data_IF_360180264328
#
_entry.id   IF_360180264328
#
_cell.length_a   1.000
_cell.length_b   1.000
_cell.length_c   1.000
_cell.angle_alpha   90.00
_cell.angle_beta   90.00
_cell.angle_gamma   90.00
#
_symmetry.space_group_name_H-M   'P 1'
#
loop_
_entity.id
_entity.type
_entity.pdbx_description
1 polymer ?
#
# COMPACT_ATOMS: atom_id res chain seq x y z
N UNK A 1 20.74 -24.03 3.66
CA UNK A 1 20.04 -23.52 3.15
C UNK A 1 19.01 -22.63 3.70
N UNK A 2 19.79 -21.70 4.09
CA UNK A 2 19.26 -20.98 5.22
C UNK A 2 17.97 -19.76 4.37
N UNK A 3 17.07 -20.56 5.68
CA UNK A 3 15.18 -19.55 5.95
C UNK A 3 15.73 -18.42 6.26
N UNK A 4 15.55 -17.17 5.46
CA UNK A 4 15.54 -16.18 5.76
C UNK A 4 13.73 -15.99 6.09
N UNK A 5 13.77 -15.96 7.07
CA UNK A 5 12.54 -16.05 7.82
C UNK A 5 11.21 -14.90 7.14
N UNK A 6 10.19 -15.69 6.51
CA UNK A 6 9.69 -14.66 6.14
C UNK A 6 8.93 -14.25 6.36
N UNK A 7 9.02 -12.60 6.73
CA UNK A 7 8.39 -11.82 7.46
C UNK A 7 7.35 -11.06 7.21
N UNK A 8 6.30 -11.63 7.93
CA UNK A 8 4.63 -10.91 7.37
C UNK A 8 4.35 -9.42 6.92
N UNK A 9 5.63 -8.62 7.46
CA UNK A 9 5.91 -7.53 7.03
C UNK A 9 5.71 -7.31 5.21
N UNK A 10 6.79 -8.33 4.49
CA UNK A 10 6.25 -7.94 3.31
C UNK A 10 5.28 -8.48 2.74
N UNK A 11 3.88 -9.66 3.07
CA UNK A 11 2.81 -9.38 2.57
C UNK A 11 2.00 -8.16 2.96
N UNK A 12 2.16 -7.53 4.08
CA UNK A 12 1.95 -5.98 4.24
C UNK A 12 2.21 -4.97 3.47
N UNK A 13 3.63 -4.84 3.06
CA UNK A 13 4.49 -4.16 1.63
C UNK A 13 3.76 -4.29 0.85
N UNK A 14 3.39 -5.78 0.07
CA UNK A 14 2.68 -6.11 -1.12
C UNK A 14 1.35 -5.57 -0.75
N UNK A 15 0.34 -5.80 0.01
CA UNK A 15 -0.79 -5.14 0.15
C UNK A 15 -0.91 -4.08 -0.07
N UNK A 16 0.17 -2.71 0.51
CA UNK A 16 0.23 -1.43 0.12
C UNK A 16 0.17 -1.22 -1.05
N UNK A 17 1.45 -1.91 -1.79
CA UNK A 17 1.48 -1.86 -2.99
C UNK A 17 -0.22 -2.15 -4.12
N UNK A 18 -0.66 -2.60 -3.75
CA UNK A 18 -1.93 -3.15 -4.55
C UNK A 18 -3.11 -1.90 -3.91
N UNK A 19 -2.89 -1.67 -3.04
CA UNK A 19 -3.71 -0.40 -1.87
C UNK A 19 -3.65 1.02 -2.98
N UNK A 20 -2.12 1.17 -3.10
CA UNK A 20 -1.51 2.11 -4.20
C UNK A 20 -2.27 1.93 -5.53
N UNK A 21 -2.30 0.83 -6.25
CA UNK A 21 -2.08 0.48 -7.76
C UNK A 21 -4.53 0.61 -8.04
N UNK A 22 -4.98 0.22 -7.05
CA UNK A 22 -5.98 0.30 -6.91
C UNK A 22 -6.47 1.78 -6.91
N UNK A 23 -6.06 2.63 -5.82
CA UNK A 23 -6.29 3.96 -5.65
C UNK A 23 -5.71 5.03 -6.96
N UNK A 24 -4.93 4.42 -7.67
CA UNK A 24 -3.85 5.41 -8.38
C UNK A 24 -4.31 5.00 -9.86
N UNK A 25 -4.58 3.82 -10.40
CA UNK A 25 -4.52 2.92 -11.05
C UNK A 25 -3.53 2.88 -12.03
N UNK A 26 -2.03 3.28 -11.13
CA UNK A 26 -0.68 2.48 -11.71
C UNK A 26 0.32 2.27 -10.78
N UNK A 27 1.29 1.08 -11.26
CA UNK A 27 2.18 0.81 -10.92
C UNK A 27 3.10 1.64 -9.64
N UNK A 28 3.00 1.62 -8.38
CA UNK A 28 3.75 2.52 -7.51
C UNK A 28 5.48 2.64 -7.59
N UNK A 29 5.85 1.55 -8.42
CA UNK A 29 7.14 1.32 -8.24
C UNK A 29 7.50 -0.25 -9.49
N UNK A 30 7.98 0.72 -10.98
CA UNK A 30 8.04 0.31 -11.77
C UNK A 30 9.62 0.03 -12.13
N UNK A 31 9.76 -1.30 -11.71
CA UNK A 31 11.51 -2.15 -12.14
C UNK A 31 11.08 -3.31 -12.80
N UNK A 32 12.58 -3.02 -14.20
CA UNK A 32 12.83 -4.17 -15.48
C UNK A 32 12.82 -5.16 -14.68
N UNK A 33 14.06 -5.09 -13.80
CA UNK A 33 14.53 -6.13 -13.01
C UNK A 33 14.99 -5.77 -10.94
N UNK A 34 15.93 -7.08 -10.98
CA UNK A 34 15.54 -6.73 -9.61
C UNK A 34 16.43 -5.45 -8.85
N UNK A 35 17.53 -5.00 -9.19
CA UNK A 35 18.30 -3.79 -8.86
C UNK A 35 17.13 -2.61 -9.13
N UNK A 36 16.91 -2.81 -10.52
CA UNK A 36 16.14 -1.52 -11.07
C UNK A 36 14.89 -1.28 -9.61
N UNK A 37 14.37 -2.91 -9.34
CA UNK A 37 13.10 -2.44 -8.46
C UNK A 37 13.33 -1.38 -7.22
N UNK A 38 14.76 -2.52 -7.02
CA UNK A 38 15.05 -1.68 -5.33
C UNK A 38 14.99 -0.08 -5.92
N UNK A 39 16.24 0.21 -6.90
CA UNK A 39 16.74 1.38 -7.09
C UNK A 39 14.95 2.14 -6.66
N UNK A 40 13.79 2.23 -7.94
CA UNK A 40 12.85 2.98 -7.88
C UNK A 40 11.71 2.73 -6.33
N UNK A 41 12.24 1.96 -5.80
CA UNK A 41 11.72 2.32 -4.32
C UNK A 41 12.51 3.11 -3.19
N UNK A 42 13.69 3.40 -3.66
CA UNK A 42 14.62 4.40 -2.89
C UNK A 42 14.17 5.73 -3.96
N UNK A 43 14.03 5.67 -4.86
CA UNK A 43 13.85 7.50 -6.11
C UNK A 43 12.22 7.96 -5.54
N UNK A 44 11.36 6.77 -5.02
CA UNK A 44 10.15 7.33 -5.01
C UNK A 44 9.65 7.72 -3.37
N UNK A 45 10.51 6.23 -2.34
CA UNK A 45 10.67 6.48 -0.86
C UNK A 45 11.31 7.80 -0.51
N UNK A 46 12.46 7.62 -0.87
CA UNK A 46 13.35 8.66 -0.65
C UNK A 46 14.39 7.81 0.17
N UNK A 47 15.51 8.15 0.27
CA UNK A 47 16.14 7.45 1.01
C UNK A 47 16.93 7.17 2.62
N UNK A 48 15.95 6.37 3.14
CA UNK A 48 16.08 6.20 4.89
C UNK A 48 17.58 6.83 5.20
N UNK A 49 17.30 7.55 6.50
CA UNK A 49 18.72 7.98 6.85
C UNK A 49 18.84 6.67 8.19
N UNK A 50 20.46 6.73 8.56
CA UNK A 50 21.30 5.91 9.58
C UNK A 50 20.09 5.67 11.08
N UNK A 51 19.44 6.42 11.82
CA UNK A 51 18.21 6.86 12.45
C UNK A 51 17.25 6.14 12.11
N UNK A 52 16.96 5.72 11.32
CA UNK A 52 15.48 5.43 10.66
C UNK A 52 15.63 4.02 10.43
N UNK A 53 17.11 3.40 9.69
CA UNK A 53 16.90 2.08 9.20
C UNK A 53 18.51 2.11 9.64
N UNK A 54 18.85 1.27 10.78
CA UNK A 54 20.69 1.41 10.65
C UNK A 54 21.54 0.57 10.33
N UNK A 55 20.95 -0.53 9.62
CA UNK A 55 21.44 -1.68 8.74
C UNK A 55 21.55 -1.46 7.27
N UNK A 56 20.89 -0.23 6.91
CA UNK A 56 20.38 0.03 5.71
C UNK A 56 22.08 -0.20 4.69
N UNK A 57 23.02 0.85 5.56
CA UNK A 57 24.08 1.11 4.46
C UNK A 57 25.40 -0.13 5.04
N UNK A 58 24.98 -1.17 5.64
CA UNK A 58 25.57 -2.24 6.03
C UNK A 58 25.30 -3.23 4.71
N UNK A 59 24.12 -3.61 4.04
CA UNK A 59 23.31 -4.20 3.65
C UNK A 59 24.25 -4.10 2.05
N UNK A 60 24.50 -5.42 1.35
CA UNK A 60 25.76 -5.22 0.38
C UNK A 60 24.97 -4.90 -0.91
N UNK A 61 23.20 -5.45 -1.11
CA UNK A 61 22.58 -5.05 -1.90
C UNK A 61 21.82 -3.47 -2.10
N UNK A 62 22.14 -3.10 -0.85
CA UNK A 62 22.15 -1.52 -0.79
C UNK A 62 22.82 -1.13 -1.86
N UNK A 63 24.73 -1.30 -1.63
CA UNK A 63 25.48 -0.72 -1.96
C UNK A 63 25.72 -0.48 -3.18
N UNK A 64 25.09 -1.97 -3.89
CA UNK A 64 25.10 -2.06 -5.37
C UNK A 64 24.14 -1.19 -6.11
N UNK A 65 23.19 -1.14 -5.15
CA UNK A 65 22.25 0.19 -6.42
C UNK A 65 22.66 1.72 -5.95
N UNK A 66 23.44 1.77 -4.29
CA UNK A 66 23.52 3.21 -4.15
C UNK A 66 24.20 3.84 -5.40
N UNK A 67 25.31 3.76 -6.11
CA UNK A 67 26.43 4.56 -6.83
C UNK A 67 24.67 5.13 -7.93
N UNK A 68 23.70 3.70 -8.40
CA UNK A 68 22.43 4.34 -8.98
C UNK A 68 22.20 5.52 -8.42
N UNK A 69 21.68 5.50 -7.40
CA UNK A 69 20.78 6.51 -6.74
C UNK A 69 21.53 8.14 -6.62
N UNK A 70 22.50 7.94 -6.44
CA UNK A 70 23.65 9.14 -6.27
C UNK A 70 23.60 9.57 -7.30
N UNK A 71 23.69 8.85 -8.23
CA UNK A 71 23.64 9.70 -10.05
C UNK A 71 22.47 10.39 -10.36
N UNK A 72 21.54 9.42 -9.92
CA UNK A 72 19.73 9.96 -10.49
C UNK A 72 18.98 11.05 -9.67
N UNK A 73 19.30 11.02 -8.43
CA UNK A 73 18.95 11.83 -6.97
C UNK A 73 19.87 13.10 -6.46
N UNK A 74 19.13 14.33 -6.10
CA UNK A 74 20.00 14.91 -5.35
C UNK A 74 19.72 14.39 -3.86
N UNK A 75 21.08 14.00 -3.44
CA UNK A 75 21.50 13.02 -1.99
C UNK A 75 21.16 14.42 -0.78
N UNK A 76 20.19 14.63 -0.71
CA UNK A 76 20.20 15.75 0.72
C UNK A 76 19.95 14.50 1.71
N UNK A 77 21.21 14.68 2.69
CA UNK A 77 20.60 13.62 3.73
C UNK A 77 19.69 14.34 4.56
N UNK A 78 18.76 13.23 5.26
CA UNK A 78 17.52 13.86 5.99
C UNK A 78 18.24 12.77 7.24
N UNK A 79 17.27 13.53 7.96
CA UNK A 79 17.51 13.05 9.63
C UNK A 79 16.10 12.32 9.90
N UNK A 80 15.70 11.90 11.53
CA UNK A 80 14.76 11.43 11.76
C UNK A 80 13.41 11.83 11.50
N UNK A 81 14.07 13.04 11.56
CA UNK A 81 12.36 14.31 11.97
C UNK A 81 12.11 14.64 10.47
N UNK A 82 12.93 14.72 9.59
CA UNK A 82 12.78 15.35 8.31
C UNK A 82 12.39 14.27 7.14
N UNK A 83 12.74 12.97 7.54
CA UNK A 83 12.83 11.42 6.63
C UNK A 83 10.89 11.45 6.35
N UNK A 84 9.75 11.76 5.65
CA UNK A 84 8.73 11.56 5.69
C UNK A 84 8.10 11.31 4.18
N UNK A 85 7.58 10.37 4.36
CA UNK A 85 7.45 9.22 2.34
C UNK A 85 6.02 9.88 2.52
N UNK A 86 5.25 10.63 3.43
CA UNK A 86 3.36 10.57 3.17
C UNK A 86 3.54 11.48 1.99
N UNK A 87 4.45 13.05 1.72
CA UNK A 87 4.25 13.94 0.33
C UNK A 87 5.13 13.56 -0.73
N UNK A 88 5.96 12.27 -0.58
CA UNK A 88 6.59 11.75 -1.68
C UNK A 88 5.93 10.79 -2.49
N UNK A 89 4.62 9.90 -1.45
CA UNK A 89 3.52 9.57 -2.11
C UNK A 89 2.53 10.02 -2.33
N UNK A 90 2.05 11.14 -2.13
CA UNK A 90 0.86 12.14 -2.27
C UNK A 90 1.54 12.53 -3.64
N UNK A 91 2.94 12.46 -3.97
CA UNK A 91 3.30 13.32 -5.20
C UNK A 91 3.17 12.31 -6.34
N UNK A 92 3.05 10.96 -6.20
CA UNK A 92 2.54 9.91 -7.19
C UNK A 92 1.37 9.82 -7.36
N UNK A 93 0.18 10.63 -7.12
CA UNK A 93 -1.38 10.72 -7.64
C UNK A 93 -1.17 11.70 -8.49
N UNK A 94 -0.65 11.53 -9.87
CA UNK A 94 -0.82 12.41 -10.81
C UNK A 94 -1.87 12.48 -11.58
N UNK A 95 -2.84 11.14 -11.77
CA UNK A 95 -3.99 11.08 -12.15
C UNK A 95 -5.20 11.81 -12.00
N UNK A 96 -5.83 12.79 -12.47
CA UNK A 96 -6.99 13.82 -12.28
C UNK A 96 -8.11 13.38 -11.57
N UNK A 97 -8.76 11.83 -12.51
CA UNK A 97 -9.35 11.23 -11.61
C UNK A 97 -9.92 10.83 -10.78
N UNK A 98 -8.52 10.25 -10.38
CA UNK A 98 -8.00 9.83 -8.61
C UNK A 98 -7.54 10.53 -7.51
N UNK A 99 -7.10 12.18 -7.77
CA UNK A 99 -6.95 12.85 -7.12
C UNK A 99 -7.88 12.92 -5.72
N UNK A 100 -9.33 12.68 -5.66
CA UNK A 100 -9.61 12.49 -4.26
C UNK A 100 -9.29 11.43 -3.83
N UNK A 101 -8.46 10.18 -4.22
CA UNK A 101 -7.46 9.53 -3.08
C UNK A 101 -6.78 10.20 -2.68
N UNK A 102 -5.91 11.43 -3.19
CA UNK A 102 -4.80 11.40 -2.48
C UNK A 102 -4.95 12.56 -1.35
N UNK A 103 -6.51 13.08 -1.27
CA UNK A 103 -6.73 13.61 -0.11
C UNK A 103 -7.47 12.79 1.20
N UNK A 104 -8.18 11.49 0.74
CA UNK A 104 -8.42 11.13 1.76
C UNK A 104 -7.56 10.92 2.63
N UNK A 105 -7.60 11.63 3.76
CA UNK A 105 -6.90 11.26 4.92
C UNK A 105 -6.59 9.77 5.49
N UNK A 106 -7.38 9.26 5.90
CA UNK A 106 -7.79 7.55 6.22
C UNK A 106 -6.47 6.38 5.53
N UNK A 107 -7.13 6.38 4.16
CA UNK A 107 -6.62 5.70 3.05
C UNK A 107 -5.38 6.17 2.62
N UNK A 108 -4.92 7.13 3.44
CA UNK A 108 -3.65 7.46 2.94
C UNK A 108 -2.65 7.23 4.20
N UNK A 109 -3.70 7.53 5.67
CA UNK A 109 -2.77 6.84 6.54
C UNK A 109 -2.45 5.40 6.42
N UNK A 110 -3.39 4.25 6.07
CA UNK A 110 -2.96 3.11 5.73
C UNK A 110 -1.87 2.74 4.97
N UNK A 111 -2.33 3.66 3.68
CA UNK A 111 -1.19 3.65 2.91
C UNK A 111 0.44 3.74 2.82
N UNK A 112 0.45 4.58 3.86
CA UNK A 112 1.89 5.44 4.75
C UNK A 112 1.96 4.33 5.41
N UNK A 113 1.24 3.44 6.27
CA UNK A 113 1.39 2.41 7.45
C UNK A 113 2.25 1.42 6.52
N UNK A 114 1.49 0.94 5.83
CA UNK A 114 1.96 -0.60 4.94
C UNK A 114 3.24 -0.01 4.19
N UNK A 115 3.42 1.27 3.68
CA UNK A 115 4.37 0.96 3.06
C UNK A 115 5.94 1.77 3.67
N UNK A 116 6.18 1.82 4.59
CA UNK A 116 7.32 2.01 5.59
C UNK A 116 8.21 1.10 5.15
N UNK A 117 9.56 1.42 4.81
CA UNK A 117 10.76 0.90 4.06
C UNK A 117 11.41 -0.31 5.31
N UNK A 118 11.38 0.40 6.24
CA UNK A 118 12.22 -0.64 7.40
C UNK A 118 10.89 -1.40 8.00
N UNK A 119 10.90 -2.43 7.77
CA UNK A 119 9.95 -3.44 8.07
C UNK A 119 9.23 -3.20 9.97
N UNK A 120 10.34 -3.44 10.70
CA UNK A 120 9.76 -2.99 12.16
C UNK A 120 9.08 -1.72 12.69
N UNK A 121 9.30 -1.00 11.57
CA UNK A 121 8.41 0.40 11.55
C UNK A 121 6.92 0.44 10.68
N UNK A 122 6.84 -1.12 9.41
CA UNK A 122 5.97 -1.29 9.23
C UNK A 122 4.35 -1.94 9.86
N UNK A 123 3.25 -1.25 9.88
CA UNK A 123 1.92 -1.66 10.03
C UNK A 123 1.76 -3.61 10.32
N UNK A 124 1.55 -3.73 11.25
CA UNK A 124 1.27 -5.26 11.61
C UNK A 124 -0.14 -5.54 11.12
N UNK A 125 -0.38 -6.95 10.21
CA UNK A 125 -1.79 -6.96 9.66
C UNK A 125 -2.89 -6.78 10.51
N UNK A 126 -3.27 -7.25 11.58
CA UNK A 126 -3.78 -7.09 12.69
C UNK A 126 -4.07 -5.55 13.19
N UNK A 127 -3.35 -4.42 13.11
CA UNK A 127 -3.41 -3.52 13.15
C UNK A 127 -4.26 -2.72 12.05
N UNK A 128 -4.02 -2.75 10.65
CA UNK A 128 -4.18 -2.62 9.88
C UNK A 128 -5.81 -2.64 9.42
N UNK A 129 -5.98 -3.90 9.97
CA UNK A 129 -7.69 -4.13 9.71
C UNK A 129 -8.20 -3.40 10.78
N UNK A 130 -7.82 -2.70 11.79
CA UNK A 130 -8.36 -1.78 12.90
C UNK A 130 -8.29 -0.55 12.55
N UNK A 131 -8.12 0.23 11.22
CA UNK A 131 -7.86 1.19 10.51
C UNK A 131 -9.11 1.52 10.10
N UNK A 132 -9.36 3.26 10.56
CA UNK A 132 -10.84 3.56 9.62
C UNK A 132 -11.39 3.57 8.81
N UNK A 133 -9.83 3.35 7.57
CA UNK A 133 -10.50 3.15 6.15
C UNK A 133 -11.19 1.58 5.61
N UNK A 134 -10.38 0.41 6.63
CA UNK A 134 -10.71 -0.40 6.68
C UNK A 134 -12.01 -1.04 7.14
N UNK A 135 -12.21 -0.32 7.96
CA UNK A 135 -13.47 -0.62 9.26
C UNK A 135 -14.54 0.00 8.55
N UNK A 136 -14.35 1.18 8.09
CA UNK A 136 -15.48 2.07 7.42
C UNK A 136 -16.22 1.23 6.21
N UNK A 137 -14.90 0.68 5.42
CA UNK A 137 -15.65 0.01 4.25
C UNK A 137 -16.08 -1.34 4.52
N UNK A 138 -15.49 -1.97 5.41
CA UNK A 138 -15.94 -3.30 6.22
C UNK A 138 -17.35 -3.10 6.50
N UNK A 139 -17.63 -2.24 7.27
CA UNK A 139 -19.39 -1.81 7.80
C UNK A 139 -20.03 -1.80 6.39
N UNK A 140 -19.69 -1.05 5.63
CA UNK A 140 -19.90 -0.49 4.11
C UNK A 140 -20.72 -1.45 3.31
N UNK A 141 -19.44 -2.99 3.42
CA UNK A 141 -19.78 -3.46 2.18
C UNK A 141 -21.07 -4.50 3.19
N UNK A 142 -20.77 -4.82 4.05
CA UNK A 142 -21.91 -5.67 5.26
C UNK A 142 -23.51 -4.89 5.13
N UNK A 143 -23.40 -3.85 5.32
CA UNK A 143 -24.62 -3.06 4.55
C UNK A 143 -25.37 -3.35 3.19
N UNK A 144 -24.47 -3.22 2.27
CA UNK A 144 -24.85 -3.27 0.83
C UNK A 144 -25.66 -5.03 0.69
N UNK A 145 -24.54 -6.03 1.38
CA UNK A 145 -24.91 -7.60 1.03
C UNK A 145 -26.49 -7.57 1.65
N UNK A 146 -26.94 -6.59 3.42
CA UNK A 146 -27.92 -6.42 3.77
C UNK A 146 -29.08 -5.79 3.20
N UNK A 147 -28.70 -4.86 2.48
CA UNK A 147 -29.47 -4.04 1.43
C UNK A 147 -30.24 -4.73 0.11
N UNK A 148 -29.26 -5.31 -0.30
CA UNK A 148 -29.30 -6.38 -1.73
C UNK A 148 -30.28 -7.54 -1.23
N UNK A 149 -30.39 -7.68 -0.19
CA UNK A 149 -31.79 -9.16 0.34
C UNK A 149 -32.89 -8.31 0.52
N UNK A 150 -33.27 -7.76 0.90
CA UNK A 150 -34.42 -6.52 1.31
C UNK A 150 -34.63 -6.28 -0.27
N UNK A 151 -34.08 -5.61 -1.23
CA UNK A 151 -34.99 -5.61 -2.40
C UNK A 151 -35.32 -6.26 -3.35
N UNK A 152 -35.35 -8.47 -2.91
CA UNK A 152 -35.89 -8.78 -3.78
C UNK A 152 -37.72 -9.17 -3.31
N UNK A 153 -38.11 -8.40 -2.93
CA UNK A 153 -39.49 -8.52 -2.57
C UNK A 153 -40.22 -7.33 -2.93
N UNK A 154 -40.32 -6.87 -3.82
CA UNK A 154 -41.33 -5.97 -4.42
C UNK A 154 -41.33 -5.81 -5.81
N UNK A 155 -41.77 -6.08 -6.60
CA UNK A 155 -42.02 -5.72 -8.06
C UNK A 155 -41.97 -4.30 -8.55
N UNK A 156 -41.33 -3.67 -9.63
CA UNK A 156 -42.00 -2.37 -10.13
C UNK A 156 -40.61 -2.30 -11.37
N UNK A 157 -40.63 -2.69 -12.56
CA UNK A 157 -39.82 -2.40 -13.62
C UNK A 157 -39.27 -0.78 -13.86
N UNK A 158 -38.42 -0.77 -13.93
CA UNK A 158 -38.28 1.05 -14.71
C UNK A 158 -36.58 0.63 -15.14
N UNK A 159 -37.06 1.24 -16.22
CA UNK A 159 -35.56 1.15 -17.76
C UNK A 159 -34.11 1.47 -17.62
N UNK A 160 -33.70 0.66 -18.40
CA UNK A 160 -31.96 1.02 -18.68
C UNK A 160 -31.31 2.17 -18.48
N UNK A 161 -30.43 1.84 -17.71
CA UNK A 161 -29.59 2.94 -17.94
C UNK A 161 -27.83 2.03 -17.35
N UNK A 162 -26.75 2.28 -18.58
CA UNK A 162 -25.64 2.04 -18.70
C UNK A 162 -25.04 1.45 -17.26
N UNK A 163 -24.52 0.19 -17.72
CA UNK A 163 -23.40 -0.64 -16.97
C UNK A 163 -22.51 0.14 -17.04
N UNK A 164 -21.63 0.87 -15.96
CA UNK A 164 -20.17 0.65 -15.84
C UNK A 164 -19.79 -0.59 -15.44
N UNK A 165 -18.53 -0.97 -15.71
CA UNK A 165 -17.45 -2.17 -15.32
C UNK A 165 -17.57 -1.43 -14.04
N UNK A 166 -18.16 -2.74 -13.03
CA UNK A 166 -17.67 -2.56 -11.50
C UNK A 166 -16.26 -2.94 -11.42
N UNK A 167 -15.30 -2.25 -11.59
CA UNK A 167 -14.45 -2.45 -11.09
C UNK A 167 -14.00 -3.53 -9.22
N UNK A 168 -13.44 -4.51 -9.48
CA UNK A 168 -13.67 -4.97 -8.01
C UNK A 168 -13.32 -4.09 -6.82
N UNK A 169 -13.95 -4.20 -5.90
CA UNK A 169 -13.90 -3.60 -5.00
C UNK A 169 -12.96 -3.30 -4.03
N UNK A 170 -12.02 -2.29 -4.13
CA UNK A 170 -10.70 -2.12 -3.85
C UNK A 170 -9.92 -2.98 -2.45
N UNK A 171 -11.15 -3.11 -1.64
CA UNK A 171 -11.54 -2.98 -0.26
C UNK A 171 -11.61 -4.26 0.08
N UNK A 172 -12.45 -5.34 -0.60
CA UNK A 172 -12.44 -6.53 -0.83
C UNK A 172 -11.55 -7.48 -1.16
N UNK A 173 -10.68 -6.86 -1.83
CA UNK A 173 -9.75 -7.53 -2.40
C UNK A 173 -8.32 -7.50 -1.33
N UNK A 174 -8.24 -6.13 -0.82
CA UNK A 174 -7.28 -5.37 0.06
C UNK A 174 -7.66 -6.65 1.28
N UNK A 175 -8.86 -6.96 1.87
CA UNK A 175 -9.26 -7.17 3.39
C UNK A 175 -8.94 -8.61 3.09
N UNK A 176 -9.48 -9.88 1.76
CA UNK A 176 -9.07 -10.69 1.31
C UNK A 176 -7.54 -11.23 1.72
N UNK A 177 -6.86 -10.50 1.15
CA UNK A 177 -5.23 -10.13 1.07
C UNK A 177 -4.89 -10.15 2.69
N UNK A 178 -5.40 -9.04 3.61
CA UNK A 178 -5.22 -8.57 4.73
C UNK A 178 -5.56 -10.07 5.68
N UNK A 179 -6.74 -10.60 5.08
CA UNK A 179 -7.13 -11.81 6.18
C UNK A 179 -6.83 -12.93 5.61
N UNK A 180 -5.46 -13.17 4.67
CA UNK A 180 -4.85 -14.22 4.59
C UNK A 180 -3.92 -13.88 4.93
N UNK A 181 -3.11 -12.88 5.45
CA UNK A 181 -1.49 -12.57 5.83
C UNK A 181 -2.16 -13.19 7.68
N UNK A 182 -3.27 -12.54 8.26
CA UNK A 182 -3.68 -12.97 9.48
C UNK A 182 -3.94 -14.01 10.06
N UNK A 183 -4.73 -14.74 8.74
CA UNK A 183 -4.63 -16.69 9.06
C UNK A 183 -3.10 -17.02 8.98
N UNK A 184 -2.49 -16.51 8.31
CA UNK A 184 -0.70 -17.48 8.36
C UNK A 184 -0.40 -17.06 9.33
N UNK A 185 -0.49 -15.96 10.33
CA UNK A 185 -0.19 -15.44 11.40
C UNK A 185 -0.67 -16.57 13.02
N UNK A 186 -1.75 -17.15 12.13
CA UNK A 186 -2.52 -18.02 13.35
C UNK A 186 -2.04 -19.59 12.87
N UNK A 187 -1.24 -19.42 12.34
CA UNK A 187 -1.13 -21.46 11.95
C UNK A 187 0.46 -21.50 11.84
N UNK A 188 1.06 -21.06 13.13
CA UNK A 188 2.43 -21.64 13.30
C UNK A 188 2.43 -21.15 15.31
#
# INVERSE_FOLDING_TARGET
LDGCKYDFGIDIWSAGCIVYEMMNGEVLFEGSDVATQRCQIFQVLGIPPPSYWPELRLNPRFQEIRTILEKSCSTVETTLETYDIKPRLRDRFTNSSNLHWRDNADAFKLLEACLQPYGPKRIAAKEALEMDFLVTSLVLSKINQTHFVKSQKSGYNISRRSKVPSRPDTVSFVLQFCYQAERSELSF
#
